data_IF_529090207718
#
_entry.id   IF_529090207718
#
_cell.length_a   1.000
_cell.length_b   1.000
_cell.length_c   1.000
_cell.angle_alpha   90.00
_cell.angle_beta   90.00
_cell.angle_gamma   90.00
#
_symmetry.space_group_name_H-M   'P 1'
#
loop_
_entity.id
_entity.type
_entity.pdbx_description
1 polymer ?
#
# COMPACT_ATOMS: atom_id res chain seq x y z
N UNK A 1 -5.81 -22.11 36.93
CA UNK A 1 -5.59 -20.65 36.11
C UNK A 1 -3.89 -21.44 35.14
N UNK A 2 -4.28 -21.46 34.08
CA UNK A 2 -2.90 -21.61 32.95
C UNK A 2 -3.54 -20.92 31.58
N UNK A 3 -3.35 -19.99 31.25
CA UNK A 3 -2.72 -18.95 30.25
C UNK A 3 -3.66 -19.25 28.85
N UNK A 4 -4.53 -18.31 28.53
CA UNK A 4 -4.93 -18.06 27.28
C UNK A 4 -3.85 -17.94 26.45
N UNK A 5 -3.69 -18.78 25.47
CA UNK A 5 -2.92 -18.67 23.94
C UNK A 5 -3.58 -17.77 22.61
N UNK A 6 -3.66 -16.20 23.22
CA UNK A 6 -3.79 -15.34 22.25
C UNK A 6 -2.65 -15.63 20.78
N UNK A 7 -3.35 -16.06 19.92
CA UNK A 7 -2.65 -16.48 18.36
C UNK A 7 -2.91 -15.10 17.75
N UNK A 8 -1.88 -13.88 17.70
CA UNK A 8 -1.42 -12.98 17.42
C UNK A 8 -0.90 -12.81 16.57
N UNK A 9 -0.86 -13.63 15.82
CA UNK A 9 -0.38 -13.96 14.07
C UNK A 9 -0.48 -14.09 12.83
N UNK A 10 -1.93 -13.81 12.65
CA UNK A 10 -2.15 -13.53 11.38
C UNK A 10 -2.14 -12.02 10.73
N UNK A 11 -1.70 -11.09 11.15
CA UNK A 11 -1.69 -9.74 10.47
C UNK A 11 -1.18 -9.82 9.11
N UNK A 12 -1.93 -8.95 8.24
CA UNK A 12 -2.30 -8.71 6.85
C UNK A 12 -1.93 -10.33 6.04
N UNK A 13 -2.56 -11.27 5.91
CA UNK A 13 -2.80 -12.72 5.34
C UNK A 13 -2.30 -11.99 3.66
N UNK A 14 -1.13 -11.94 3.69
CA UNK A 14 -0.15 -11.88 2.24
C UNK A 14 -0.73 -12.76 0.96
N UNK A 15 -1.52 -13.32 1.40
CA UNK A 15 -2.73 -14.56 0.64
C UNK A 15 -3.15 -13.52 -0.54
N UNK A 16 -3.25 -12.15 -0.57
CA UNK A 16 -3.60 -11.06 -1.59
C UNK A 16 -2.68 -10.27 -2.94
N UNK A 17 -1.28 -11.08 -2.27
CA UNK A 17 -0.53 -10.75 -3.32
C UNK A 17 -0.25 -11.76 -4.62
N UNK A 18 -0.85 -12.89 -4.40
CA UNK A 18 -0.69 -14.46 -5.63
C UNK A 18 0.64 -14.97 -5.05
N UNK A 19 1.29 -14.76 -4.25
CA UNK A 19 2.48 -15.74 -4.02
C UNK A 19 1.97 -17.29 -3.17
N UNK A 20 2.54 -18.59 -3.90
CA UNK A 20 2.49 -19.51 -3.53
C UNK A 20 2.77 -19.99 -2.33
N UNK A 21 3.77 -18.81 -1.80
CA UNK A 21 4.66 -18.70 -0.41
C UNK A 21 4.32 -17.56 0.32
N UNK A 22 3.37 -17.35 0.99
CA UNK A 22 3.37 -15.94 2.01
C UNK A 22 4.59 -15.01 1.92
N UNK A 23 6.17 -15.72 2.26
CA UNK A 23 7.24 -15.29 2.73
C UNK A 23 7.83 -14.87 1.84
N UNK A 24 8.00 -15.51 0.56
CA UNK A 24 8.44 -15.15 -0.58
C UNK A 24 7.83 -13.40 -0.81
N UNK A 25 6.25 -13.81 -1.10
CA UNK A 25 5.36 -12.20 -1.77
C UNK A 25 5.80 -11.26 -0.86
N UNK A 26 5.82 -11.50 0.51
CA UNK A 26 6.35 -10.13 1.34
C UNK A 26 7.42 -9.76 0.72
N UNK A 27 8.59 -10.17 0.57
CA UNK A 27 9.74 -10.38 0.25
C UNK A 27 9.94 -9.51 -1.29
N UNK A 28 9.22 -9.87 -2.22
CA UNK A 28 9.34 -9.27 -3.02
C UNK A 28 8.26 -7.73 -3.26
N UNK A 29 8.00 -7.55 -2.65
CA UNK A 29 6.67 -6.53 -2.52
C UNK A 29 7.66 -5.65 -1.47
N UNK A 30 8.48 -5.81 -0.78
CA UNK A 30 9.33 -5.11 -0.06
C UNK A 30 10.60 -4.54 -0.78
N UNK A 31 11.63 -5.51 -1.62
CA UNK A 31 12.27 -5.08 -2.35
C UNK A 31 11.71 -4.04 -3.44
N UNK A 32 10.85 -4.32 -3.90
CA UNK A 32 10.32 -3.51 -5.01
C UNK A 32 9.48 -1.88 -4.21
N UNK A 33 9.50 -2.24 -3.28
CA UNK A 33 9.34 -0.51 -2.65
C UNK A 33 10.89 0.26 -2.31
N UNK A 34 11.93 -0.85 -1.63
CA UNK A 34 13.23 -0.44 -1.97
C UNK A 34 13.41 0.59 -3.29
N UNK A 35 13.32 0.09 -3.86
CA UNK A 35 13.72 -0.13 -5.36
C UNK A 35 12.64 1.59 -5.66
N UNK A 36 11.56 1.73 -5.91
CA UNK A 36 11.04 2.80 -6.16
C UNK A 36 10.88 3.95 -5.26
N UNK A 37 11.56 3.67 -4.08
CA UNK A 37 11.73 4.56 -2.81
C UNK A 37 13.32 4.93 -3.17
N UNK A 38 13.92 4.58 -4.46
CA UNK A 38 15.48 4.50 -4.34
C UNK A 38 15.96 4.19 -2.60
N UNK A 39 16.19 3.43 -2.32
CA UNK A 39 16.36 3.29 -0.30
C UNK A 39 17.27 1.90 -0.40
N UNK A 40 18.12 1.49 0.41
CA UNK A 40 18.88 0.43 0.78
C UNK A 40 18.22 -0.56 1.90
N UNK A 41 18.40 -1.54 2.26
CA UNK A 41 18.19 -2.46 3.30
C UNK A 41 17.89 -1.92 4.38
N UNK A 42 19.08 -0.85 4.49
CA UNK A 42 20.14 -0.19 5.75
C UNK A 42 18.54 0.89 5.99
N UNK A 43 18.13 1.44 4.94
CA UNK A 43 16.87 2.48 5.35
C UNK A 43 15.69 2.14 5.62
N UNK A 44 15.47 1.04 5.15
CA UNK A 44 14.44 0.10 5.92
C UNK A 44 14.04 -1.13 5.83
N UNK A 45 14.37 -1.32 7.31
CA UNK A 45 14.82 -2.83 6.96
C UNK A 45 13.44 -3.97 6.94
N UNK A 46 13.20 -5.49 6.36
CA UNK A 46 11.99 -5.74 6.29
C UNK A 46 11.07 -6.24 7.74
N UNK A 47 12.20 -6.33 8.46
CA UNK A 47 10.98 -6.15 10.09
C UNK A 47 10.42 -4.55 9.82
N UNK A 48 11.18 -4.09 9.93
CA UNK A 48 10.36 -2.82 10.02
C UNK A 48 9.28 -2.28 9.19
N UNK A 49 9.63 -3.28 7.87
CA UNK A 49 8.50 -2.78 6.49
C UNK A 49 7.00 -3.97 7.08
N UNK A 50 7.52 -5.08 7.54
CA UNK A 50 6.43 -5.76 8.13
C UNK A 50 5.30 -5.12 9.17
N UNK A 51 6.42 -4.54 10.18
CA UNK A 51 5.46 -3.86 10.94
C UNK A 51 4.92 -2.50 10.79
N UNK A 52 5.07 -2.12 9.32
CA UNK A 52 4.42 -0.43 8.85
C UNK A 52 3.10 -1.68 7.86
N UNK A 53 3.19 -2.43 7.16
CA UNK A 53 2.29 -3.59 6.97
C UNK A 53 0.93 -3.73 8.06
N UNK A 54 1.26 -4.05 9.05
CA UNK A 54 0.26 -4.27 10.26
C UNK A 54 -0.43 -3.11 10.52
N UNK A 55 0.09 -1.96 10.49
CA UNK A 55 -0.02 -0.88 10.84
C UNK A 55 -1.00 -0.41 9.91
N UNK A 56 -0.69 -0.59 8.75
CA UNK A 56 -1.73 0.09 7.40
C UNK A 56 -2.82 -0.64 7.57
N UNK A 57 -3.19 -2.59 7.82
CA UNK A 57 -3.76 -2.87 8.46
C UNK A 57 -4.81 -2.25 9.46
N UNK A 58 -4.40 -2.39 9.82
CA UNK A 58 -5.46 -1.77 11.36
C UNK A 58 -5.76 -0.76 11.15
N UNK A 59 -4.91 0.31 9.85
CA UNK A 59 -5.62 1.64 9.53
C UNK A 59 -6.87 1.64 8.72
N UNK A 60 -6.95 0.64 7.59
CA UNK A 60 -7.62 0.35 6.61
C UNK A 60 -9.20 -0.57 7.68
N UNK A 61 -8.70 -1.26 8.58
CA UNK A 61 -9.87 -1.96 9.04
C UNK A 61 -10.43 -0.88 9.68
N UNK A 62 -9.77 0.31 10.33
CA UNK A 62 -10.56 1.11 11.18
C UNK A 62 -11.21 2.20 10.30
N UNK A 63 -10.68 2.45 8.91
CA UNK A 63 -11.61 3.06 8.41
C UNK A 63 -12.69 2.19 7.08
N UNK A 64 -12.92 1.33 7.83
CA UNK A 64 -13.90 0.09 7.70
C UNK A 64 -13.99 -0.31 5.75
N UNK A 65 -12.18 -0.25 5.31
CA UNK A 65 -12.04 -0.61 4.20
C UNK A 65 -11.34 -1.98 4.04
N UNK A 66 -12.21 -3.27 3.62
CA UNK A 66 -12.33 -4.32 3.61
C UNK A 66 -11.17 -5.11 2.80
N UNK A 67 -9.82 -5.29 3.17
CA UNK A 67 -8.69 -5.82 2.29
C UNK A 67 -8.81 -6.97 1.33
N UNK A 68 -9.98 -7.78 1.35
CA UNK A 68 -10.03 -8.68 0.25
C UNK A 68 -10.89 -8.11 -0.94
N UNK A 69 -11.52 -6.79 -0.93
CA UNK A 69 -12.32 -6.25 -1.65
C UNK A 69 -11.28 -5.35 -2.71
N UNK A 70 -9.92 -5.40 -2.27
CA UNK A 70 -8.77 -4.43 -3.06
C UNK A 70 -7.92 -5.56 -3.87
N UNK A 71 -8.14 -5.00 -5.24
CA UNK A 71 -6.75 -5.72 -6.18
C UNK A 71 -5.15 -5.78 -5.53
N UNK A 72 -4.61 -6.48 -5.84
CA UNK A 72 -3.12 -6.49 -5.40
C UNK A 72 -2.28 -5.18 -6.40
N UNK A 73 -2.70 -4.67 -7.56
CA UNK A 73 -2.37 -3.10 -7.63
C UNK A 73 -2.80 -2.13 -6.74
N UNK A 74 -3.81 -1.75 -6.05
CA UNK A 74 -4.60 -1.06 -5.35
C UNK A 74 -3.96 -1.31 -4.04
N UNK A 75 -3.92 -2.67 -3.63
CA UNK A 75 -2.84 -2.75 -2.42
C UNK A 75 -1.60 -2.74 -2.29
N UNK A 76 -1.05 -2.83 -3.04
CA UNK A 76 0.45 -2.19 -3.78
C UNK A 76 0.59 -0.78 -3.55
N UNK A 77 -0.24 0.07 -4.42
CA UNK A 77 0.13 2.05 -4.09
C UNK A 77 -0.43 1.88 -2.38
N UNK A 78 -1.29 1.76 -1.86
CA UNK A 78 -1.31 1.39 -0.32
C UNK A 78 0.01 1.60 0.09
N UNK A 79 0.63 0.34 -0.23
CA UNK A 79 2.00 -0.13 0.92
C UNK A 79 3.01 0.97 0.06
N UNK A 80 2.91 1.22 -0.69
CA UNK A 80 3.82 2.19 -1.68
C UNK A 80 3.90 3.63 -0.85
N UNK A 81 2.20 4.00 -0.81
CA UNK A 81 2.19 5.59 -0.44
C UNK A 81 2.19 5.32 1.70
N UNK A 82 1.97 4.27 2.09
CA UNK A 82 1.93 4.36 3.23
C UNK A 82 3.31 4.55 3.92
N UNK A 83 4.45 3.31 3.53
CA UNK A 83 5.65 3.36 3.13
C UNK A 83 6.44 4.75 3.33
N UNK A 84 6.21 5.23 2.61
CA UNK A 84 7.03 6.71 1.75
C UNK A 84 6.36 7.64 2.75
N UNK A 85 5.23 7.67 3.10
CA UNK A 85 4.53 8.85 4.24
C UNK A 85 5.09 8.46 5.55
N UNK A 86 5.50 7.14 6.22
CA UNK A 86 5.86 7.18 7.69
C UNK A 86 7.56 6.96 7.85
N UNK A 87 8.23 7.14 6.20
CA UNK A 87 9.67 7.09 6.32
C UNK A 87 9.79 9.18 6.32
N UNK A 88 9.21 9.71 5.51
CA UNK A 88 8.72 11.25 5.46
C UNK A 88 8.48 11.36 6.87
N UNK A 89 7.65 11.07 7.33
CA UNK A 89 7.28 11.45 8.83
C UNK A 89 8.43 11.58 10.05
N UNK A 90 9.45 10.44 9.52
CA UNK A 90 10.69 10.02 10.38
C UNK A 90 11.68 11.17 9.70
N UNK A 91 11.68 12.10 8.63
CA UNK A 91 12.61 12.77 7.76
C UNK A 91 13.76 11.54 7.29
N UNK A 92 13.06 10.73 7.10
CA UNK A 92 14.51 9.34 5.90
C UNK A 92 13.91 9.58 4.74
N UNK A 93 12.81 10.09 4.33
CA UNK A 93 12.48 10.89 2.91
C UNK A 93 11.94 12.03 2.97
N UNK A 94 12.29 12.64 2.06
CA UNK A 94 11.88 14.10 1.81
C UNK A 94 10.32 13.92 0.50
N UNK A 95 10.20 13.39 0.11
CA UNK A 95 9.32 13.54 -0.85
C UNK A 95 9.42 12.48 -2.45
N UNK A 96 8.62 12.70 -3.41
CA UNK A 96 8.88 11.94 -4.81
C UNK A 96 8.27 13.12 -5.96
N UNK A 97 9.55 12.42 -6.59
CA UNK A 97 9.16 13.31 -8.06
C UNK A 97 8.38 12.29 -8.95
N UNK A 98 6.82 13.19 -9.12
CA UNK A 98 5.91 12.35 -9.82
C UNK A 98 6.74 11.90 -11.67
N UNK A 99 7.50 12.66 -11.68
CA UNK A 99 7.93 12.32 -13.32
C UNK A 99 8.78 11.19 -12.83
N UNK A 100 9.04 10.56 -12.29
CA UNK A 100 10.14 9.35 -12.01
C UNK A 100 8.61 8.06 -11.87
N UNK A 101 7.58 8.28 -11.34
CA UNK A 101 6.69 6.83 -11.98
C UNK A 101 5.93 7.15 -13.30
N UNK A 102 6.35 8.16 -14.23
CA UNK A 102 5.85 7.86 -15.80
C UNK A 102 6.96 7.02 -16.35
N UNK A 103 5.99 5.95 -16.31
CA UNK A 103 6.70 4.19 -17.64
C UNK A 103 7.74 3.99 -17.00
N UNK A 104 8.12 2.90 -16.34
CA UNK A 104 8.90 1.63 -16.54
C UNK A 104 8.03 0.83 -17.43
N UNK A 105 8.46 0.81 -18.63
CA UNK A 105 7.62 -0.13 -19.81
C UNK A 105 8.53 -1.55 -19.30
N UNK A 106 8.15 -2.40 -18.53
CA UNK A 106 8.24 -3.73 -18.48
C UNK A 106 7.90 -4.69 -19.72
N UNK A 107 9.07 -5.16 -19.92
CA UNK A 107 8.64 -6.09 -21.49
C UNK A 107 7.55 -6.70 -21.65
N UNK A 108 6.55 -5.82 -22.47
CA UNK A 108 4.81 -6.51 -22.86
C UNK A 108 3.70 -6.31 -21.94
N UNK A 109 4.23 -5.86 -20.53
CA UNK A 109 3.12 -5.54 -19.83
C UNK A 109 3.21 -4.22 -19.30
N UNK A 110 2.55 -2.79 -19.73
CA UNK A 110 2.08 -1.83 -19.33
C UNK A 110 1.38 -1.78 -17.84
N UNK A 111 2.52 -1.53 -16.74
CA UNK A 111 1.88 -1.39 -15.67
C UNK A 111 1.43 0.04 -15.78
N UNK A 112 0.30 0.27 -16.15
CA UNK A 112 -0.44 1.57 -15.50
C UNK A 112 -0.37 1.60 -13.95
N UNK A 113 0.70 1.61 -13.20
CA UNK A 113 0.27 2.22 -11.65
C UNK A 113 -0.47 2.75 -11.01
N UNK A 114 -1.04 3.53 -11.99
CA UNK A 114 -2.00 4.75 -11.95
C UNK A 114 -3.25 4.47 -12.65
N UNK A 115 -4.41 4.44 -11.36
CA UNK A 115 -5.73 4.19 -12.35
C UNK A 115 -5.56 5.75 -13.17
N UNK A 116 -5.68 5.43 -14.67
CA UNK A 116 -6.07 6.82 -15.55
C UNK A 116 -7.35 7.53 -15.43
N UNK A 117 -8.39 6.50 -14.46
CA UNK A 117 -9.18 7.38 -13.41
C UNK A 117 -9.12 8.21 -12.07
N UNK A 118 -7.88 8.32 -11.59
CA UNK A 118 -7.62 8.61 -10.21
C UNK A 118 -7.99 10.57 -11.30
N UNK A 119 -9.14 11.19 -11.37
CA UNK A 119 -9.20 12.01 -11.29
C UNK A 119 -8.27 13.23 -10.45
N UNK A 120 -7.74 13.76 -11.11
CA UNK A 120 -7.07 15.52 -10.82
C UNK A 120 -6.85 15.80 -9.36
N UNK A 121 -6.29 14.79 -8.31
CA UNK A 121 -5.59 14.78 -7.03
C UNK A 121 -4.14 15.56 -7.77
N UNK A 122 -3.97 16.10 -8.06
CA UNK A 122 -2.31 16.48 -8.05
C UNK A 122 -2.01 16.65 -6.47
N UNK A 123 -1.30 15.07 -6.16
CA UNK A 123 -1.35 15.31 -4.40
C UNK A 123 0.36 15.47 -4.50
N UNK A 124 1.23 16.44 -5.29
CA UNK A 124 2.03 17.36 -5.32
C UNK A 124 3.47 16.49 -4.77
N UNK A 125 3.30 15.52 -5.25
CA UNK A 125 4.37 14.89 -4.85
C UNK A 125 4.84 14.44 -3.28
N UNK A 126 3.62 14.04 -2.55
CA UNK A 126 3.31 14.50 -0.94
C UNK A 126 2.76 12.71 -0.96
N UNK A 127 3.77 11.64 -0.59
CA UNK A 127 2.97 10.17 -0.03
C UNK A 127 2.06 10.45 0.62
N UNK A 128 2.32 11.27 1.87
CA UNK A 128 0.92 11.15 2.90
C UNK A 128 -0.60 11.86 2.63
N UNK A 129 -0.16 12.93 1.43
CA UNK A 129 -1.44 13.23 1.00
C UNK A 129 -2.01 12.49 -0.16
N UNK A 130 -1.37 12.03 -0.72
CA UNK A 130 -1.61 10.95 -1.30
C UNK A 130 -2.16 9.55 -1.13
N UNK A 131 -1.64 9.29 -0.46
CA UNK A 131 -2.04 7.88 1.09
C UNK A 131 -3.77 8.53 1.21
N UNK A 132 -3.80 9.75 2.01
CA UNK A 132 -4.68 10.24 2.40
C UNK A 132 -6.37 9.79 1.60
N UNK A 133 -5.78 10.95 -0.09
CA UNK A 133 -6.61 10.96 -0.94
C UNK A 133 -7.10 9.40 -1.37
N UNK A 134 -6.05 8.72 -1.50
CA UNK A 134 -6.77 6.81 -2.03
C UNK A 134 -7.23 6.24 -0.82
N UNK A 135 -7.24 6.80 0.23
CA UNK A 135 -8.03 6.45 1.62
C UNK A 135 -9.49 6.61 1.43
N UNK A 136 -9.69 8.08 1.20
CA UNK A 136 -11.09 8.43 1.16
C UNK A 136 -11.85 8.65 -0.27
N UNK A 137 -11.02 7.62 -1.24
CA UNK A 137 -11.41 7.02 -2.80
C UNK A 137 -12.42 5.93 -2.16
N UNK A 138 -11.60 5.38 -1.85
CA UNK A 138 -12.10 3.64 -1.35
C UNK A 138 -13.05 3.89 -0.55
N UNK A 139 -13.18 5.07 0.17
CA UNK A 139 -14.32 4.99 1.12
C UNK A 139 -15.62 5.28 0.44
N UNK A 140 -15.54 6.37 -0.56
CA UNK A 140 -16.54 6.98 -1.46
C UNK A 140 -16.93 5.97 -2.32
N UNK A 141 -15.88 5.61 -3.44
CA UNK A 141 -16.76 4.05 -3.94
C UNK A 141 -17.35 3.03 -3.52
N UNK A 142 -17.01 2.63 -1.99
CA UNK A 142 -18.29 1.63 -1.15
C UNK A 142 -19.32 2.75 -1.04
N UNK A 143 -19.37 3.65 -0.88
CA UNK A 143 -21.23 4.37 -0.64
C UNK A 143 -21.30 5.04 -1.55
N UNK A 144 -20.96 4.82 -2.91
CA UNK A 144 -21.31 5.53 -4.10
C UNK A 144 -22.06 4.16 -4.90
N UNK A 145 -22.11 2.75 -4.27
CA UNK A 145 -22.57 1.75 -4.82
C UNK A 145 -24.34 1.17 -4.04
N UNK A 146 -24.65 2.40 -3.39
CA UNK A 146 -25.36 2.34 -3.10
C UNK A 146 -26.79 3.64 -4.05
N UNK A 147 -27.34 3.16 -4.58
CA UNK A 147 -27.98 4.11 -6.06
C UNK A 147 -27.87 3.50 -7.44
N UNK A 148 -28.79 2.73 -7.55
CA UNK A 148 -29.62 2.25 -8.83
C UNK A 148 -31.17 2.29 -8.17
N UNK A 149 -31.99 3.73 -8.73
CA UNK A 149 -33.14 3.89 -8.35
C UNK A 149 -33.91 3.33 -9.60
N UNK A 150 -33.83 2.02 -9.95
CA UNK A 150 -35.35 1.92 -10.49
C UNK A 150 -36.10 0.86 -11.06
#
# INVERSE_FOLDING_TARGET
MNESKIDTNQSLSLKTLGAENPESGLKEVYERVLELLMLDFKDLSIKEFSLYLNLLENILILKRIRIESLNNSTMFVLIYYFVGCELKKRNRLKGFNLNCIKSEKFKEISLEYFPTALSSSSCGGDFCKCLDSLIEELRVKKDSLIGVVK
#
